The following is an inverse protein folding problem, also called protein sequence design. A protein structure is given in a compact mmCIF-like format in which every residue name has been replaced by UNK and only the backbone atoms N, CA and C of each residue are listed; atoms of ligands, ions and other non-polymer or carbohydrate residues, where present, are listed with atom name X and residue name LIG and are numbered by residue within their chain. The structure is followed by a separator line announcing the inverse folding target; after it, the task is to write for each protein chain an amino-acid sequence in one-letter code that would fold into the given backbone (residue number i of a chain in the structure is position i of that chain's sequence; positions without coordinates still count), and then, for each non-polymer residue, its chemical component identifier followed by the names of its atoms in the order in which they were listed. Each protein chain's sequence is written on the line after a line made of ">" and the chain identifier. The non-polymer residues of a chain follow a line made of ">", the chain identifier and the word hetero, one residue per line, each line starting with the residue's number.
data_IF_270916633447
#
_entry.id   IF_270916633447
#
_cell.length_a   1.000
_cell.length_b   1.000
_cell.length_c   1.000
_cell.angle_alpha   90.00
_cell.angle_beta   90.00
_cell.angle_gamma   90.00
#
_symmetry.space_group_name_H-M   'P 1'
#
loop_
_entity.id
_entity.type
_entity.pdbx_description
1 polymer ?
#
# COMPACT_ATOMS: atom_id res chain seq x y z
N UNK A 1 -11.34 -16.20 1.07
CA UNK A 1 -10.70 -15.17 1.55
C UNK A 1 -9.43 -15.61 0.98
N UNK A 2 -8.23 -14.86 0.44
CA UNK A 2 -7.29 -15.52 0.33
C UNK A 2 -6.63 -16.03 1.82
N UNK A 3 -5.90 -17.18 1.99
CA UNK A 3 -5.19 -17.75 3.15
C UNK A 3 -4.07 -15.98 3.50
N UNK A 4 -3.80 -16.44 4.90
CA UNK A 4 -2.57 -15.41 5.11
C UNK A 4 -1.40 -15.58 4.01
N UNK A 5 -0.79 -16.88 4.24
CA UNK A 5 0.26 -17.40 3.82
C UNK A 5 0.28 -16.69 2.11
N UNK A 6 -0.72 -17.14 1.70
CA UNK A 6 -0.83 -16.48 0.04
C UNK A 6 -0.53 -15.20 -0.08
N UNK A 7 -1.04 -14.24 1.43
CA UNK A 7 -1.09 -13.13 0.80
C UNK A 7 0.01 -12.68 0.75
N UNK A 8 1.06 -12.74 1.85
CA UNK A 8 2.40 -12.93 2.34
C UNK A 8 3.30 -13.38 1.41
N UNK A 9 2.68 -14.24 0.33
CA UNK A 9 3.84 -14.69 -1.06
C UNK A 9 3.33 -13.98 -2.17
N UNK A 10 2.07 -13.26 -2.14
CA UNK A 10 1.91 -12.45 -2.88
C UNK A 10 2.62 -10.83 -2.96
N UNK A 11 3.18 -10.40 -1.66
CA UNK A 11 3.13 -9.06 -1.21
C UNK A 11 4.60 -9.17 -1.48
N UNK A 12 5.32 -10.53 -1.09
CA UNK A 12 7.01 -10.81 -1.19
C UNK A 12 7.27 -10.61 -2.60
N UNK A 13 6.16 -11.38 -3.71
CA UNK A 13 6.16 -11.21 -5.33
C UNK A 13 6.33 -9.75 -5.69
N UNK A 14 5.39 -8.96 -5.56
CA UNK A 14 4.64 -8.05 -6.06
C UNK A 14 5.41 -6.63 -5.47
N UNK A 15 5.42 -6.77 -3.90
CA UNK A 15 5.52 -5.54 -3.47
C UNK A 15 4.94 -4.50 -3.25
N UNK A 16 3.84 -4.90 -3.71
CA UNK A 16 2.12 -3.94 -3.95
C UNK A 16 1.57 -3.11 -3.13
N UNK A 17 2.19 -3.81 -1.47
CA UNK A 17 1.59 -3.31 -0.16
C UNK A 17 0.30 -3.85 -0.15
N UNK A 18 -0.01 -4.82 -0.84
CA UNK A 18 -1.84 -5.87 -0.57
C UNK A 18 -1.44 -6.45 0.60
N UNK A 19 -0.78 -7.04 1.42
CA UNK A 19 -0.47 -7.58 2.57
C UNK A 19 -1.46 -6.81 3.76
N UNK A 20 -1.20 -5.36 3.69
CA UNK A 20 -2.08 -4.50 4.74
C UNK A 20 -3.27 -4.27 4.63
N UNK A 21 -3.58 -3.92 2.87
CA UNK A 21 -5.13 -4.09 2.22
C UNK A 21 -5.89 -5.48 2.91
N UNK A 22 -5.02 -6.86 2.80
CA UNK A 22 -5.77 -8.02 3.41
C UNK A 22 -6.39 -8.09 4.63
N UNK A 23 -5.10 -7.57 5.25
CA UNK A 23 -5.36 -7.51 6.90
C UNK A 23 -6.20 -7.09 7.24
N UNK A 24 -6.16 -5.40 6.86
CA UNK A 24 -7.47 -4.70 7.21
C UNK A 24 -8.83 -5.39 6.79
N UNK A 25 -9.00 -5.59 5.90
CA UNK A 25 -10.28 -6.31 4.99
C UNK A 25 -10.75 -7.56 6.61
N UNK A 26 -9.62 -8.33 6.33
CA UNK A 26 -9.84 -9.33 6.92
C UNK A 26 -10.46 -9.00 8.69
N UNK A 27 -9.75 -8.36 8.84
CA UNK A 27 -10.03 -7.72 10.75
C UNK A 27 -11.48 -7.12 10.37
N UNK A 28 -12.23 -6.45 9.16
CA UNK A 28 -13.60 -5.70 9.44
C UNK A 28 -14.53 -6.66 9.31
N UNK A 29 -14.43 -7.99 8.15
CA UNK A 29 -14.97 -9.36 8.28
C UNK A 29 -15.03 -9.83 9.71
N UNK A 30 -14.07 -9.84 10.42
CA UNK A 30 -13.83 -10.50 12.09
C UNK A 30 -14.56 -9.50 13.07
N UNK A 31 -14.76 -8.69 12.94
CA UNK A 31 -15.33 -7.45 13.72
C UNK A 31 -16.94 -7.88 14.08
N UNK A 32 -17.41 -8.95 13.55
CA UNK A 32 -18.88 -9.15 13.50
C UNK A 32 -19.75 -8.20 13.49
N UNK A 33 -19.61 -7.27 12.36
CA UNK A 33 -20.59 -6.49 12.05
C UNK A 33 -20.44 -5.06 12.55
N UNK A 34 -19.57 -5.18 13.85
CA UNK A 34 -19.48 -3.84 14.23
C UNK A 34 -19.47 -2.47 13.19
N UNK A 35 -18.88 -1.58 13.40
CA UNK A 35 -19.02 -0.27 12.75
C UNK A 35 -17.35 0.27 13.38
N UNK A 36 -16.21 0.13 13.19
CA UNK A 36 -14.90 0.84 13.63
C UNK A 36 -15.19 2.03 12.97
N UNK A 37 -15.03 3.50 13.89
CA UNK A 37 -14.84 4.69 13.82
C UNK A 37 -13.03 5.05 14.23
N UNK A 38 -12.66 4.88 13.30
CA UNK A 38 -10.94 5.88 13.81
C UNK A 38 -10.42 7.54 13.58
N UNK A 39 -9.87 7.81 14.19
CA UNK A 39 -9.63 9.47 14.32
C UNK A 39 -8.80 9.84 13.70
N UNK A 40 -8.04 10.16 12.60
CA UNK A 40 -6.15 10.57 12.33
C UNK A 40 -6.60 12.51 12.48
N UNK A 41 -5.20 12.68 12.41
CA UNK A 41 -4.57 13.85 12.40
C UNK A 41 -3.57 14.18 13.51
N UNK A 42 -3.20 15.45 12.79
CA UNK A 42 -1.52 15.77 13.08
C UNK A 42 -1.52 15.44 14.75
N UNK A 43 -0.59 15.46 14.79
CA UNK A 43 -0.11 15.57 16.57
C UNK A 43 -0.94 17.03 17.47
N UNK A 44 -1.45 17.03 18.51
CA UNK A 44 -1.93 18.13 19.35
C UNK A 44 -3.36 18.88 18.19
N UNK A 45 -4.02 18.26 17.25
CA UNK A 45 -4.96 18.27 16.40
C UNK A 45 -6.19 18.23 17.33
N UNK A 46 -6.11 17.36 18.87
CA UNK A 46 -7.33 17.24 19.55
C UNK A 46 -8.56 16.17 19.48
N UNK A 47 -7.47 15.09 18.61
CA UNK A 47 -8.40 13.47 18.51
C UNK A 47 -8.44 13.30 19.41
N UNK A 48 -7.96 12.95 20.85
CA UNK A 48 -8.47 12.03 21.52
C UNK A 48 -9.06 12.61 22.71
N UNK A 49 -9.25 13.87 22.84
CA UNK A 49 -10.04 15.41 23.27
C UNK A 49 -11.11 14.88 22.29
N UNK A 50 -11.08 15.27 21.52
CA UNK A 50 -12.54 14.85 20.36
C UNK A 50 -13.17 13.37 20.88
N UNK A 51 -12.53 12.45 21.28
CA UNK A 51 -13.05 11.10 21.16
C UNK A 51 -13.38 11.47 23.19
N UNK A 52 -12.73 11.30 23.63
CA UNK A 52 -13.26 11.91 25.22
C UNK A 52 -14.79 12.40 25.16
N UNK A 53 -14.53 13.45 24.56
CA UNK A 53 -15.56 14.32 24.50
C UNK A 53 -17.19 13.87 23.72
N UNK A 54 -17.00 12.79 22.95
CA UNK A 54 -17.97 12.19 22.20
C UNK A 54 -18.50 10.70 23.29
N UNK A 55 -17.46 10.55 23.88
CA UNK A 55 -18.09 9.23 24.98
C UNK A 55 -18.28 9.70 26.51
N UNK A 56 -18.51 11.40 26.29
CA UNK A 56 -19.17 11.93 27.58
C UNK A 56 -18.28 11.85 28.80
N UNK A 57 -16.68 11.44 28.33
CA UNK A 57 -15.21 11.24 29.29
C UNK A 57 -14.76 12.57 29.77
N UNK A 58 -15.59 13.45 30.48
CA UNK A 58 -14.74 14.47 31.12
C UNK A 58 -14.47 14.60 32.22
N UNK A 59 -14.13 14.33 33.28
CA UNK A 59 -13.34 13.95 34.45
C UNK A 59 -12.38 12.32 34.75
N UNK A 60 -12.56 11.67 33.68
CA UNK A 60 -12.22 9.98 33.52
C UNK A 60 -12.20 9.66 31.86
N UNK A 61 -10.77 10.25 31.85
CA UNK A 61 -10.53 10.12 30.40
C UNK A 61 -10.01 9.04 29.98
N UNK A 62 -10.87 8.32 28.93
CA UNK A 62 -10.54 7.02 28.53
C UNK A 62 -9.54 6.86 27.37
N UNK A 63 -9.26 7.99 27.04
CA UNK A 63 -7.81 8.33 25.73
C UNK A 63 -6.68 9.14 26.38
N UNK A 64 -5.88 8.72 26.61
CA UNK A 64 -4.49 9.81 27.31
C UNK A 64 -4.48 11.13 26.26
N UNK A 65 -4.91 12.34 26.85
CA UNK A 65 -4.21 13.37 26.68
C UNK A 65 -3.29 13.73 26.93
N UNK A 66 -2.49 14.68 25.87
CA UNK A 66 -1.25 14.97 26.56
C UNK A 66 -0.43 15.68 25.06
N UNK A 67 1.06 16.39 25.88
CA UNK A 67 2.09 16.73 24.62
C UNK A 67 3.00 16.08 24.32
N UNK A 68 2.86 14.94 25.13
CA UNK A 68 4.01 14.04 24.45
C UNK A 68 2.86 12.38 24.06
N UNK A 69 3.31 11.91 22.95
CA UNK A 69 2.77 10.95 22.13
C UNK A 69 2.56 9.80 22.79
N UNK A 70 1.01 10.07 23.41
CA UNK A 70 0.89 8.89 24.10
C UNK A 70 0.16 7.25 23.57
N UNK A 71 -0.46 7.46 22.52
CA UNK A 71 -1.33 6.22 21.56
C UNK A 71 0.21 5.80 21.48
N UNK A 72 0.44 4.88 21.59
CA UNK A 72 1.49 3.69 21.20
C UNK A 72 0.62 2.28 20.28
N UNK A 73 -0.60 2.10 20.54
CA UNK A 73 -1.53 1.22 20.12
C UNK A 73 -3.03 1.41 20.28
N UNK A 74 -3.24 1.13 18.76
CA UNK A 74 -4.69 1.59 19.08
C UNK A 74 -5.96 1.56 20.00
N UNK A 75 -6.17 2.01 20.77
CA UNK A 75 -7.06 1.79 21.91
C UNK A 75 -8.71 1.71 21.05
N UNK A 76 -9.38 0.94 21.62
CA UNK A 76 -10.90 0.94 21.07
C UNK A 76 -11.74 0.82 22.33
N UNK A 77 -12.97 1.71 21.89
CA UNK A 77 -14.04 1.88 23.67
C UNK A 77 -15.27 1.64 22.66
N UNK A 78 -15.91 0.94 23.50
CA UNK A 78 -17.99 1.36 22.91
C UNK A 78 -18.23 3.08 22.73
N UNK A 79 -18.16 3.43 21.46
CA UNK A 79 -19.39 4.46 21.51
C UNK A 79 -20.87 4.19 22.01
N UNK A 80 -21.06 3.37 20.62
CA UNK A 80 -23.11 2.92 20.91
C UNK A 80 -22.78 1.34 20.70
N UNK A 81 -24.21 0.47 20.72
CA UNK A 81 -24.55 -0.49 20.17
C UNK A 81 -24.15 -0.46 19.09
N UNK A 82 -23.09 -1.46 18.78
CA UNK A 82 -22.40 -1.80 17.34
C UNK A 82 -21.39 -0.84 16.58
N UNK A 83 -21.42 0.25 17.57
CA UNK A 83 -20.06 1.22 16.87
C UNK A 83 -19.00 1.23 18.37
N UNK A 84 -17.88 0.98 17.47
CA UNK A 84 -16.01 0.93 18.59
C UNK A 84 -15.55 2.12 17.98
N UNK A 85 -15.28 3.13 18.80
CA UNK A 85 -14.32 4.32 18.19
C UNK A 85 -12.73 3.72 18.55
N UNK A 86 -12.12 4.04 17.48
CA UNK A 86 -10.37 3.41 17.78
C UNK A 86 -9.47 4.96 17.63
N UNK A 87 -8.81 5.26 18.58
CA UNK A 87 -7.90 6.54 18.64
C UNK A 87 -6.78 5.64 18.26
N UNK A 88 -6.14 6.51 17.44
CA UNK A 88 -4.55 6.49 16.47
C UNK A 88 -3.33 7.30 17.06
N UNK A 89 -2.49 7.10 16.69
CA UNK A 89 -0.99 7.74 16.82
C UNK A 89 -1.39 8.87 16.25
N UNK A 90 -0.92 9.66 16.63
CA UNK A 90 -0.82 11.29 16.11
C UNK A 90 0.29 10.97 14.91
N UNK A 91 -0.49 11.66 13.78
CA UNK A 91 0.62 12.09 12.20
C UNK A 91 2.27 13.06 13.12
N UNK A 92 2.90 12.90 12.38
CA UNK A 92 4.27 13.35 12.29
C UNK A 92 4.84 13.28 13.79
N UNK A 93 4.49 12.17 14.53
CA UNK A 93 5.88 12.14 15.70
C UNK A 93 7.12 10.77 15.38
N UNK A 94 7.03 10.33 14.25
CA UNK A 94 7.88 9.21 13.30
C UNK A 94 7.37 8.56 12.67
N UNK A 95 7.84 8.19 11.48
CA UNK A 95 7.59 7.03 10.39
C UNK A 95 7.10 5.96 11.15
N UNK A 96 7.28 5.69 11.93
CA UNK A 96 7.10 3.74 12.52
C UNK A 96 5.27 4.27 12.88
N UNK A 97 5.23 5.48 13.99
CA UNK A 97 3.65 6.00 14.50
C UNK A 97 2.72 6.36 13.10
N UNK A 98 3.46 7.23 12.24
CA UNK A 98 2.81 7.06 10.46
C UNK A 98 2.32 5.50 10.24
N UNK A 99 3.28 4.92 9.74
CA UNK A 99 2.63 3.34 9.32
C UNK A 99 1.72 2.96 9.99
N UNK A 100 1.86 2.83 11.79
CA UNK A 100 0.71 2.31 12.73
C UNK A 100 -0.43 3.01 12.58
N UNK A 101 -0.32 4.29 12.55
CA UNK A 101 -1.64 4.89 12.10
C UNK A 101 -2.53 4.26 10.64
N UNK A 102 -1.49 4.79 10.11
CA UNK A 102 -2.07 4.39 8.34
C UNK A 102 -2.73 2.91 8.62
N UNK A 103 -2.23 1.71 9.17
CA UNK A 103 -2.61 0.50 9.24
C UNK A 103 -4.10 0.10 9.81
N UNK A 104 -3.88 1.15 11.23
CA UNK A 104 -5.14 1.30 11.65
C UNK A 104 -6.29 1.67 10.76
N UNK A 105 -6.03 2.70 10.29
CA UNK A 105 -7.18 3.37 9.46
C UNK A 105 -7.54 2.49 8.39
N UNK A 106 -6.84 1.72 7.87
CA UNK A 106 -7.35 0.67 6.60
C UNK A 106 -8.24 -0.26 7.19
N UNK A 107 -8.19 -0.67 8.64
CA UNK A 107 -9.25 -1.20 9.84
C UNK A 107 -10.88 -0.81 10.04
N UNK A 108 -10.65 0.53 9.77
CA UNK A 108 -11.91 1.93 10.02
C UNK A 108 -12.77 1.51 9.18
N UNK A 109 -13.69 1.38 9.15
CA UNK A 109 -15.36 1.44 8.22
C UNK A 109 -15.45 3.23 8.04
N UNK A 110 -15.07 3.66 9.15
CA UNK A 110 -15.58 5.38 8.99
C UNK A 110 -13.95 6.03 9.63
N UNK A 111 -13.78 7.28 9.14
CA UNK A 111 -12.46 8.02 9.42
C UNK A 111 -13.16 9.44 9.90
N UNK A 112 -12.38 9.86 11.04
CA UNK A 112 -12.81 11.17 11.40
C UNK A 112 -11.29 11.93 10.94
N UNK A 113 -10.84 13.03 10.00
CA UNK A 113 -10.07 13.90 10.06
C UNK A 113 -10.04 14.68 11.31
N UNK A 114 -9.45 15.04 11.86
CA UNK A 114 -9.43 16.17 13.10
C UNK A 114 -8.20 17.22 12.43
N UNK A 115 -8.50 18.56 12.59
CA UNK A 115 -7.44 19.13 12.36
C UNK A 115 -7.92 20.26 13.09
N UNK A 116 -6.78 21.00 13.81
CA UNK A 116 -6.90 22.34 14.49
C UNK A 116 -6.81 23.77 13.65
N UNK A 117 -7.99 24.31 13.90
CA UNK A 117 -7.84 25.26 13.23
C UNK A 117 -7.07 27.00 13.65
N UNK A 118 -6.16 26.30 14.79
CA UNK A 118 -5.27 27.34 15.00
C UNK A 118 -3.81 27.67 14.27
N UNK A 119 -4.04 26.08 13.09
CA UNK A 119 -2.98 25.75 12.43
C UNK A 119 -2.89 26.46 11.21
N UNK A 120 -4.31 26.96 11.31
CA UNK A 120 -5.12 27.88 9.77
C UNK A 120 -5.56 26.56 8.76
N UNK A 121 -5.11 26.65 7.16
CA UNK A 121 -5.35 25.61 6.51
C UNK A 121 -4.51 24.40 6.67
N UNK A 122 -4.96 23.04 6.12
CA UNK A 122 -3.95 22.00 5.87
C UNK A 122 -2.11 22.61 5.42
N UNK A 123 -1.51 21.78 6.40
CA UNK A 123 -0.64 22.31 5.69
C UNK A 123 0.15 20.91 4.96
N UNK A 124 1.81 20.73 4.72
CA UNK A 124 1.65 19.85 3.72
C UNK A 124 1.87 18.12 4.43
N UNK A 125 1.89 18.51 5.45
CA UNK A 125 2.12 16.99 5.88
C UNK A 125 0.40 16.63 5.69
N UNK A 126 -0.47 17.82 6.79
CA UNK A 126 -1.84 16.75 6.31
C UNK A 126 -2.98 16.88 5.16
N UNK A 127 -2.27 17.67 3.77
CA UNK A 127 -2.35 16.99 2.94
C UNK A 127 -2.20 16.04 2.25
N UNK A 128 -0.87 15.78 2.64
CA UNK A 128 -0.47 14.33 1.69
C UNK A 128 -0.83 13.20 2.58
N UNK A 129 -1.50 13.43 4.01
CA UNK A 129 -1.54 12.32 4.74
C UNK A 129 -3.19 11.95 4.33
N UNK A 130 -3.99 13.34 4.21
CA UNK A 130 -5.51 13.01 3.77
C UNK A 130 -4.98 12.15 2.16
N UNK A 131 -4.42 12.69 1.27
CA UNK A 131 -3.85 12.21 -0.06
C UNK A 131 -3.53 10.65 0.01
N UNK A 132 -2.59 10.40 1.01
CA UNK A 132 -2.33 9.19 1.04
C UNK A 132 -3.90 8.28 1.91
N UNK A 133 -4.60 8.50 2.27
CA UNK A 133 -5.54 7.99 3.03
C UNK A 133 -6.67 7.95 1.81
N UNK A 134 -7.22 8.78 0.48
CA UNK A 134 -7.73 8.68 -0.13
C UNK A 134 -6.99 7.81 -1.04
N UNK A 135 -5.73 7.96 -1.46
CA UNK A 135 -5.47 6.46 -2.74
C UNK A 135 -5.60 5.01 -1.38
N UNK A 136 -5.11 5.07 -0.42
CA UNK A 136 -5.40 4.04 0.60
C UNK A 136 -7.18 3.07 0.37
N UNK A 137 -7.57 3.95 0.23
CA UNK A 137 -9.08 3.35 0.74
C UNK A 137 -9.99 3.60 -1.10
N UNK A 138 -9.26 3.96 -1.56
CA UNK A 138 -9.79 4.64 -2.76
C UNK A 138 -10.50 5.60 -2.95
N UNK A 139 -10.57 7.05 -3.73
CA UNK A 139 -10.80 8.09 -4.22
C UNK A 139 -12.62 8.10 -4.06
N UNK A 140 -13.16 7.60 -4.87
CA UNK A 140 -14.59 7.52 -4.79
C UNK A 140 -15.02 7.15 -3.96
N UNK A 141 -14.74 6.21 -2.77
CA UNK A 141 -15.53 6.00 -1.53
C UNK A 141 -15.18 6.79 -0.50
N UNK A 142 -14.18 7.92 -0.43
CA UNK A 142 -13.64 8.46 0.16
C UNK A 142 -14.69 9.57 1.26
N UNK A 143 -15.71 10.08 0.09
CA UNK A 143 -17.17 10.81 0.63
C UNK A 143 -17.73 9.95 1.64
N UNK A 144 -18.05 8.81 1.52
CA UNK A 144 -18.49 7.90 2.07
C UNK A 144 -17.93 7.55 3.44
N UNK A 145 -16.95 7.40 3.75
CA UNK A 145 -16.13 7.52 4.52
C UNK A 145 -15.32 8.14 5.39
N UNK A 146 -15.29 9.43 4.90
CA UNK A 146 -14.65 10.24 5.44
C UNK A 146 -15.33 11.58 6.32
N UNK A 147 -14.99 11.60 7.25
CA UNK A 147 -15.68 12.77 8.08
C UNK A 147 -14.68 13.71 8.60
N UNK A 148 -14.47 15.29 8.17
CA UNK A 148 -13.59 16.50 8.16
C UNK A 148 -14.43 16.93 9.52
N UNK A 149 -13.22 17.02 10.71
CA UNK A 149 -13.64 18.01 11.80
C UNK A 149 -12.88 18.54 12.43
N UNK A 150 -12.94 20.25 11.88
CA UNK A 150 -12.41 21.54 12.88
C UNK A 150 -12.21 21.20 13.92
N UNK A 151 -11.73 21.49 15.11
CA UNK A 151 -11.42 21.76 16.22
C UNK A 151 -10.79 22.89 16.94
N UNK A 152 -10.89 23.79 17.87
CA UNK A 152 -10.35 24.75 18.77
C UNK A 152 -10.91 26.13 18.05
N UNK A 153 -12.60 25.38 17.35
CA UNK A 153 -13.05 26.85 16.86
C UNK A 153 -13.44 28.18 17.64
N UNK A 154 -13.21 27.79 19.42
CA UNK A 154 -13.11 28.68 19.86
C UNK A 154 -11.87 29.99 20.08
N UNK A 155 -11.20 29.80 19.50
CA UNK A 155 -10.03 30.09 19.20
C UNK A 155 -10.16 31.51 18.37
N UNK A 156 -11.02 31.27 17.20
CA UNK A 156 -10.92 32.16 16.11
C UNK A 156 -12.40 33.04 16.36
N UNK A 157 -12.23 34.04 16.99
CA UNK A 157 -13.36 35.20 17.57
C UNK A 157 -13.89 35.80 16.20
N UNK A 158 -13.29 36.34 15.36
CA UNK A 158 -13.80 36.80 14.27
C UNK A 158 -13.92 35.94 13.59
N UNK A 159 -15.81 35.66 12.68
CA UNK A 159 -16.43 34.72 12.05
C UNK A 159 -16.25 35.04 10.30
N UNK A 160 -15.50 36.62 10.00
CA UNK A 160 -15.12 36.42 8.87
C UNK A 160 -13.83 35.88 8.74
N UNK A 161 -12.86 35.49 9.30
CA UNK A 161 -12.02 35.24 8.96
C UNK A 161 -11.82 33.06 9.31
N UNK A 162 -13.23 32.98 10.18
CA UNK A 162 -13.69 31.80 10.49
C UNK A 162 -14.10 31.27 9.29
N UNK A 163 -15.01 31.89 8.70
CA UNK A 163 -15.93 31.69 7.40
C UNK A 163 -14.66 31.18 6.05
N UNK A 164 -13.66 32.38 6.02
CA UNK A 164 -12.45 32.43 5.12
C UNK A 164 -11.54 30.99 5.18
N UNK A 165 -11.15 30.71 6.28
CA UNK A 165 -10.59 29.62 6.37
C UNK A 165 -11.65 27.75 6.52
N UNK A 166 -12.62 28.37 6.17
CA UNK A 166 -13.36 26.70 6.46
C UNK A 166 -13.52 26.62 4.79
N UNK A 167 -13.63 27.75 4.24
CA UNK A 167 -13.76 27.87 2.46
C UNK A 167 -12.41 27.19 2.39
N UNK A 168 -11.51 27.59 2.69
CA UNK A 168 -9.80 26.71 1.61
C UNK A 168 -9.96 25.71 2.25
N UNK A 169 -10.25 25.37 3.82
CA UNK A 169 -10.01 24.01 4.03
C UNK A 169 -11.17 23.07 2.94
N UNK A 170 -12.55 23.42 2.94
CA UNK A 170 -13.56 22.62 2.26
C UNK A 170 -12.75 22.55 0.85
N UNK A 171 -12.22 24.18 -0.30
CA UNK A 171 -11.11 23.66 -1.20
C UNK A 171 -10.48 22.74 -1.19
N UNK A 172 -9.16 22.81 -0.47
CA UNK A 172 -8.42 21.61 0.00
C UNK A 172 -8.71 20.42 0.25
N UNK A 173 -9.85 19.76 0.52
CA UNK A 173 -10.57 18.76 1.05
C UNK A 173 -11.17 18.23 -0.80
N UNK A 174 -11.93 19.23 -0.92
CA UNK A 174 -12.73 18.97 -2.60
C UNK A 174 -11.65 19.09 -3.81
N UNK A 175 -10.51 19.66 -3.62
CA UNK A 175 -9.39 18.84 -4.41
C UNK A 175 -8.66 17.43 -4.48
N UNK A 176 -8.66 17.01 -2.94
CA UNK A 176 -8.26 15.53 -2.75
C UNK A 176 -9.50 14.85 -2.93
N UNK A 177 -10.71 15.12 -2.96
CA UNK A 177 -11.78 14.00 -3.22
C UNK A 177 -12.18 14.11 -4.39
N UNK A 178 -11.47 15.10 -5.54
CA UNK A 178 -12.06 15.25 -7.26
C UNK A 178 -13.52 15.73 -6.91
N UNK A 179 -13.84 16.67 -5.88
CA UNK A 179 -15.10 17.69 -6.08
C UNK A 179 -16.28 16.59 -5.28
N UNK A 180 -15.85 15.83 -4.64
CA UNK A 180 -17.12 15.16 -3.72
C UNK A 180 -17.18 15.62 -2.50
N UNK A 181 -18.63 15.48 -2.52
CA UNK A 181 -18.85 16.03 -1.11
C UNK A 181 -18.40 15.23 0.14
N UNK A 182 -17.59 15.86 1.13
CA UNK A 182 -17.11 15.52 2.27
C UNK A 182 -17.89 16.16 3.47
N UNK A 183 -18.30 15.36 4.64
CA UNK A 183 -18.76 15.96 5.55
C UNK A 183 -18.01 17.04 6.18
N UNK A 184 -18.30 18.09 6.48
CA UNK A 184 -17.12 19.06 7.14
C UNK A 184 -18.49 19.31 8.31
N UNK A 185 -17.24 19.68 9.66
CA UNK A 185 -17.65 19.65 10.77
C UNK A 185 -17.00 20.47 11.87
N UNK A 186 -17.27 21.27 12.20
CA UNK A 186 -16.69 22.52 13.21
C UNK A 186 -16.71 22.00 14.79
N UNK A 187 -16.18 21.92 15.67
CA UNK A 187 -16.20 21.74 17.09
C UNK A 187 -15.28 22.29 17.82
N UNK A 188 -15.93 22.51 19.38
CA UNK A 188 -14.87 22.98 20.70
C UNK A 188 -15.35 22.05 21.36
N UNK A 189 -14.23 21.19 21.54
CA UNK A 189 -14.33 20.10 22.82
C UNK A 189 -14.26 21.16 24.06
N UNK A 190 -13.34 22.19 24.60
CA UNK A 190 -13.26 23.37 25.71
C UNK A 190 -14.75 23.51 26.39
N UNK A 191 -15.33 24.28 24.91
CA UNK A 191 -16.57 24.37 25.07
C UNK A 191 -17.90 23.38 26.17
N UNK A 192 -18.05 22.41 25.31
CA UNK A 192 -18.05 21.04 25.63
C UNK A 192 -17.73 20.35 27.36
N UNK A 193 -16.62 20.34 27.51
CA UNK A 193 -16.10 20.33 28.98
C UNK A 193 -16.11 21.50 30.03
N UNK A 194 -16.57 23.07 29.46
CA UNK A 194 -16.96 23.96 30.31
C UNK A 194 -18.52 23.94 30.43
N UNK A 195 -19.29 23.51 29.43
CA UNK A 195 -20.59 23.51 29.67
C UNK A 195 -20.82 22.45 30.50
N UNK A 196 -20.47 21.44 30.20
CA UNK A 196 -20.97 19.96 31.22
C UNK A 196 -21.14 20.19 32.78
N UNK A 197 -19.05 20.73 32.83
CA UNK A 197 -19.18 21.08 34.29
C UNK A 197 -19.67 22.38 34.85
N UNK A 198 -20.48 23.00 33.98
CA UNK A 198 -21.09 24.13 34.69
C UNK A 198 -22.73 23.87 34.34
N UNK A 199 -23.13 23.09 33.90
CA UNK A 199 -24.52 22.39 33.33
C UNK A 199 -25.04 23.27 32.88
N UNK A 200 -24.50 24.04 31.55
CA UNK A 200 -24.91 25.06 30.89
C UNK A 200 -25.20 24.52 29.32
N UNK A 201 -26.70 24.12 29.43
CA UNK A 201 -26.94 23.67 27.98
C UNK A 201 -26.75 24.43 27.24
N UNK A 202 -26.71 25.62 26.75
CA UNK A 202 -26.74 26.56 25.36
C UNK A 202 -25.43 26.33 24.85
N UNK A 203 -24.38 26.60 26.04
CA UNK A 203 -23.30 26.38 25.78
C UNK A 203 -22.42 24.95 25.49
N UNK A 204 -23.63 23.92 26.00
CA UNK A 204 -23.05 22.70 24.94
C UNK A 204 -23.54 22.65 24.00
N UNK A 205 -24.45 23.47 23.51
CA UNK A 205 -25.04 23.28 22.27
C UNK A 205 -23.84 23.78 21.35
N UNK A 206 -23.55 25.19 21.88
CA UNK A 206 -22.93 25.82 21.34
C UNK A 206 -21.14 24.94 20.86
N UNK A 207 -21.37 23.96 21.42
CA UNK A 207 -19.32 23.45 21.02
C UNK A 207 -19.91 22.33 20.07
N UNK A 208 -20.84 21.99 19.64
CA UNK A 208 -21.61 21.21 18.70
C UNK A 208 -21.17 19.86 18.59
N UNK A 209 -20.62 19.55 20.06
CA UNK A 209 -20.65 18.02 20.28
C UNK A 209 -21.78 17.14 20.15
N UNK A 210 -22.54 17.43 20.65
CA UNK A 210 -24.07 16.64 20.62
C UNK A 210 -24.62 15.85 19.22
N UNK A 211 -24.48 17.39 18.22
CA UNK A 211 -24.92 17.51 17.30
C UNK A 211 -23.35 16.37 16.30
N UNK A 212 -22.93 16.65 16.18
CA UNK A 212 -21.83 15.88 15.78
C UNK A 212 -21.73 14.10 16.21
N UNK A 213 -22.31 14.29 17.55
CA UNK A 213 -22.47 12.75 18.23
C UNK A 213 -23.43 11.72 17.60
N UNK A 214 -24.87 12.71 17.24
CA UNK A 214 -26.07 12.36 16.31
C UNK A 214 -25.64 11.82 15.04
N UNK A 215 -25.12 13.11 14.30
CA UNK A 215 -24.38 12.63 13.37
C UNK A 215 -23.23 11.20 12.71
N UNK A 216 -22.37 11.35 13.68
CA UNK A 216 -21.75 9.86 13.31
C UNK A 216 -22.54 8.84 13.88
N UNK A 217 -23.63 8.47 14.94
CA UNK A 217 -24.43 7.48 14.70
C UNK A 217 -25.34 7.48 14.39
N UNK A 218 -25.90 8.32 13.60
CA UNK A 218 -26.43 8.23 12.36
C UNK A 218 -25.96 7.60 11.63
N UNK A 219 -25.11 8.13 10.98
CA UNK A 219 -24.33 8.12 9.56
C UNK A 219 -23.92 6.47 10.18
N UNK A 220 -22.94 6.19 11.19
CA UNK A 220 -22.62 4.44 11.24
C UNK A 220 -23.80 3.85 11.25
N UNK A 221 -25.25 3.86 11.50
CA UNK A 221 -26.03 3.11 11.29
C UNK A 221 -26.45 2.82 9.72
N UNK A 222 -26.29 3.84 8.69
CA UNK A 222 -27.03 3.88 7.94
C UNK A 222 -25.65 3.33 7.26
N UNK A 223 -24.36 3.23 7.59
CA UNK A 223 -23.33 2.59 6.55
C UNK A 223 -23.44 1.12 7.05
N UNK A 224 -24.15 0.94 8.63
CA UNK A 224 -23.92 -0.75 9.05
C UNK A 224 -25.27 -1.30 8.42
N UNK A 225 -25.91 -0.66 7.65
CA UNK A 225 -26.92 -1.52 6.90
C UNK A 225 -26.58 -1.87 5.58
N UNK A 226 -25.67 -1.04 4.72
CA UNK A 226 -24.53 -1.17 3.82
C UNK A 226 -23.46 -1.68 4.03
N UNK A 227 -22.96 -1.99 4.89
CA UNK A 227 -21.69 -2.68 5.53
C UNK A 227 -21.40 -4.17 5.02
N UNK A 228 -22.49 -5.13 4.76
CA UNK A 228 -22.00 -6.42 4.12
C UNK A 228 -21.61 -6.37 2.60
N UNK A 229 -22.14 -4.99 2.10
CA UNK A 229 -22.31 -4.77 0.50
C UNK A 229 -20.67 -4.49 0.03
N UNK A 230 -20.41 -3.18 1.26
CA UNK A 230 -19.55 -2.48 0.96
C UNK A 230 -18.39 -3.35 1.15
N UNK A 231 -18.24 -4.17 1.68
CA UNK A 231 -16.82 -5.14 2.22
C UNK A 231 -17.18 -6.78 1.39
N UNK A 232 -17.63 -6.58 0.80
CA UNK A 232 -18.06 -7.66 -0.41
C UNK A 232 -17.26 -6.55 -2.02
N UNK A 233 -17.62 -5.13 -1.73
CA UNK A 233 -17.06 -4.26 -2.78
C UNK A 233 -15.57 -4.45 -2.61
N UNK A 234 -15.17 -3.76 -1.65
CA UNK A 234 -14.26 -3.59 -1.18
C UNK A 234 -13.21 -5.12 -1.68
N UNK A 235 -13.59 -6.21 -1.05
CA UNK A 235 -13.21 -7.38 -1.69
C UNK A 235 -12.86 -8.25 -2.67
N UNK A 236 -13.82 -7.69 -3.68
CA UNK A 236 -13.81 -7.50 -5.08
C UNK A 236 -12.94 -7.24 -5.88
N UNK A 237 -12.96 -5.48 -5.31
CA UNK A 237 -11.40 -4.59 -5.61
C UNK A 237 -10.26 -5.19 -5.12
N UNK A 238 -10.56 -5.44 -4.01
CA UNK A 238 -9.13 -6.48 -3.08
C UNK A 238 -8.42 -7.17 -4.55
N UNK A 239 -9.42 -8.81 -4.36
CA UNK A 239 -9.24 -9.43 -5.70
C UNK A 239 -8.60 -8.67 -7.02
N UNK A 240 -9.22 -7.91 -7.48
CA UNK A 240 -8.75 -7.54 -9.07
C UNK A 240 -7.71 -6.54 -9.28
N UNK A 241 -6.97 -6.04 -8.08
CA UNK A 241 -5.90 -5.44 -7.38
C UNK A 241 -4.82 -6.41 -7.65
N UNK A 242 -4.82 -7.86 -6.59
CA UNK A 242 -4.31 -8.49 -6.18
C UNK A 242 -4.02 -9.55 -7.59
N UNK A 243 -4.87 -9.84 -8.71
CA UNK A 243 -4.85 -10.18 -10.42
C UNK A 243 -4.17 -9.61 -11.28
N UNK A 244 -4.37 -7.91 -11.04
CA UNK A 244 -3.64 -7.28 -11.90
C UNK A 244 -1.93 -7.53 -11.48
N UNK A 245 -1.28 -7.16 -10.40
CA UNK A 245 -0.29 -7.70 -9.77
C UNK A 245 0.46 -8.86 -10.27
N UNK A 246 -0.63 -9.98 -10.23
CA UNK A 246 0.27 -10.92 -10.75
C UNK A 246 0.16 -11.05 -12.10
N UNK A 247 -0.95 -10.53 -12.88
CA UNK A 247 -0.71 -10.43 -14.33
C UNK A 247 0.11 -9.87 -14.88
N UNK A 248 0.99 -9.05 -14.13
CA UNK A 248 1.88 -8.16 -14.37
C UNK A 248 3.40 -9.08 -14.11
N UNK A 249 3.42 -9.41 -13.21
CA UNK A 249 4.72 -10.45 -12.80
C UNK A 249 4.99 -11.04 -13.48
N UNK A 250 3.75 -12.37 -14.05
CA UNK A 250 3.54 -13.10 -15.16
C UNK A 250 4.47 -12.32 -16.38
N UNK A 251 3.81 -11.35 -17.06
CA UNK A 251 4.27 -11.39 -17.98
C UNK A 251 5.96 -11.17 -18.02
N UNK A 252 6.18 -9.85 -16.79
CA UNK A 252 7.39 -9.77 -16.41
C UNK A 252 8.06 -10.65 -16.64
N UNK A 253 7.98 -11.87 -16.07
CA UNK A 253 8.44 -13.13 -15.70
C UNK A 253 8.73 -14.12 -17.18
N UNK A 254 7.44 -13.96 -18.26
CA UNK A 254 7.41 -14.44 -19.47
C UNK A 254 8.54 -13.70 -20.54
N UNK A 255 8.42 -12.59 -19.97
CA UNK A 255 10.06 -11.74 -20.61
C UNK A 255 10.83 -12.18 -20.25
N UNK A 256 11.38 -12.15 -19.02
CA UNK A 256 12.96 -12.71 -18.75
C UNK A 256 12.94 -14.02 -19.43
N UNK A 257 12.13 -15.30 -19.17
CA UNK A 257 12.41 -16.63 -19.62
C UNK A 257 12.68 -16.11 -21.12
N UNK A 258 11.69 -15.45 -22.01
CA UNK A 258 12.05 -15.56 -23.35
C UNK A 258 14.02 -14.69 -23.85
N UNK A 259 13.73 -14.07 -23.02
CA UNK A 259 15.51 -13.50 -22.87
C UNK A 259 17.08 -14.77 -22.84
N UNK A 260 16.26 -15.10 -21.53
CA UNK A 260 17.01 -16.47 -21.45
C UNK A 260 17.61 -17.57 -22.50
N UNK A 261 15.90 -17.95 -22.67
CA UNK A 261 15.83 -18.97 -23.92
C UNK A 261 16.69 -17.84 -24.99
N UNK A 262 16.45 -17.32 -25.48
CA UNK A 262 17.82 -16.71 -26.56
C UNK A 262 18.59 -16.40 -26.58
N UNK A 263 19.36 -16.09 -25.43
CA UNK A 263 20.83 -16.58 -24.98
C UNK A 263 21.33 -17.49 -24.85
N UNK A 264 20.96 -18.79 -24.39
CA UNK A 264 21.31 -20.16 -24.54
C UNK A 264 21.10 -20.65 -25.79
N UNK A 265 19.92 -20.17 -26.54
CA UNK A 265 19.95 -20.33 -28.32
C UNK A 265 21.21 -19.89 -28.83
N UNK A 266 21.22 -18.81 -28.46
CA UNK A 266 22.47 -18.01 -29.43
C UNK A 266 23.90 -18.62 -28.99
N UNK A 267 24.39 -18.73 -27.55
CA UNK A 267 25.08 -19.31 -26.82
C UNK A 267 25.41 -21.33 -27.72
N UNK A 268 24.33 -21.86 -27.69
CA UNK A 268 24.15 -23.10 -28.20
C UNK A 268 24.79 -23.00 -29.85
N UNK A 269 24.21 -22.16 -30.80
CA UNK A 269 24.38 -21.55 -32.43
C UNK A 269 26.08 -21.49 -32.12
N UNK A 270 26.38 -20.05 -31.54
CA UNK A 270 27.95 -20.46 -31.69
C UNK A 270 28.76 -21.54 -31.64
N UNK A 271 28.71 -22.22 -30.16
CA UNK A 271 29.26 -23.18 -29.64
C UNK A 271 28.84 -24.13 -31.40
N UNK A 272 27.88 -24.86 -31.66
CA UNK A 272 27.98 -25.62 -33.06
C UNK A 272 28.72 -25.09 -33.98
N UNK A 273 28.23 -23.82 -34.26
CA UNK A 273 29.67 -22.79 -35.71
C UNK A 273 31.03 -23.24 -35.29
N UNK A 274 31.26 -23.13 -33.48
CA UNK A 274 32.80 -23.16 -33.74
C UNK A 274 32.94 -24.70 -33.37
N UNK A 275 32.48 -25.18 -33.37
CA UNK A 275 32.38 -26.92 -33.40
C UNK A 275 32.55 -27.54 -35.27
N UNK A 276 32.17 -27.06 -35.42
CA UNK A 276 31.97 -27.35 -37.33
C UNK A 276 32.92 -26.53 -38.03
N UNK A 277 33.79 -25.58 -37.53
CA UNK A 277 34.80 -24.96 -37.89
C UNK A 277 35.96 -25.88 -37.30
N UNK A 278 35.94 -26.06 -36.68
CA UNK A 278 37.15 -27.06 -35.82
C UNK A 278 37.01 -28.35 -36.25
N UNK A 279 35.82 -29.39 -36.81
CA UNK A 279 35.85 -30.27 -37.27
C UNK A 279 36.20 -29.78 -38.98
N UNK A 280 36.45 -29.17 -39.72
CA UNK A 280 36.33 -28.82 -41.20
C UNK A 280 38.42 -28.57 -41.18
N UNK A 281 38.66 -27.86 -40.29
CA UNK A 281 39.92 -27.85 -40.08
C UNK A 281 40.63 -29.08 -39.80
N UNK A 282 39.94 -30.04 -38.92
CA UNK A 282 40.61 -31.53 -38.54
C UNK A 282 40.48 -32.66 -40.08
N UNK A 283 39.55 -31.89 -40.45
CA UNK A 283 39.03 -32.89 -41.92
C UNK A 283 39.79 -32.17 -42.74
N UNK A 284 40.43 -31.43 -42.51
CA UNK A 284 41.42 -30.10 -43.78
C UNK A 284 42.94 -31.00 -43.71
N UNK A 285 43.26 -30.92 -42.35
CA UNK A 285 44.48 -31.47 -41.60
C UNK A 285 44.49 -33.13 -42.01
N UNK A 286 43.58 -34.13 -41.91
CA UNK A 286 43.99 -35.70 -42.05
C UNK A 286 44.13 -35.30 -44.01
N UNK A 287 43.17 -34.61 -44.49
CA UNK A 287 43.65 -35.12 -45.96
C UNK A 287 44.63 -34.54 -46.47
N UNK A 288 45.32 -33.37 -45.79
CA UNK A 288 46.74 -33.27 -46.20
C UNK A 288 47.73 -34.28 -45.52
N UNK A 289 47.53 -34.62 -44.17
CA UNK A 289 48.53 -35.72 -44.23
C UNK A 289 48.21 -37.11 -44.62
N UNK A 290 47.11 -37.60 -45.22
CA UNK A 290 46.87 -38.65 -46.05
C UNK A 290 47.37 -38.51 -47.39
N UNK A 291 47.52 -37.54 -47.85
CA UNK A 291 47.91 -36.84 -49.34
C UNK A 291 49.26 -37.09 -49.37
N UNK A 292 50.22 -36.96 -48.25
CA UNK A 292 51.50 -36.28 -48.24
C UNK A 292 51.91 -38.08 -47.90
N UNK A 293 51.06 -38.59 -47.06
CA UNK A 293 51.87 -40.29 -46.89
C UNK A 293 51.50 -40.81 -48.08
N UNK A 294 50.48 -40.92 -49.05
CA UNK A 294 50.53 -41.29 -50.50
C UNK A 294 51.42 -41.00 -51.16
N UNK A 295 51.48 -39.62 -51.29
CA UNK A 295 52.55 -39.29 -52.04
C UNK A 295 54.44 -39.40 -51.80
N UNK A 296 54.46 -40.24 -50.44
CA UNK A 296 55.50 -40.68 -49.91
C UNK A 296 55.55 -42.19 -50.45
N UNK A 297 54.88 -42.64 -50.13
CA UNK A 297 54.29 -44.00 -50.98
C UNK A 297 54.85 -44.62 -52.38
N UNK A 298 54.09 -43.53 -52.91
CA UNK A 298 54.35 -43.55 -54.25
C UNK A 298 56.03 -43.23 -54.82
N UNK A 299 56.41 -42.35 -54.03
CA UNK A 299 58.23 -42.27 -53.72
C UNK A 299 59.01 -43.70 -53.66
N UNK A 300 58.64 -43.98 -52.88
CA UNK A 300 59.12 -45.51 -52.17
C UNK A 300 59.16 -46.25 -53.05
N UNK A 301 57.61 -46.54 -54.00
CA UNK A 301 57.35 -47.41 -54.94
C UNK A 301 57.84 -47.55 -56.35
N UNK A 302 57.98 -46.04 -56.62
CA UNK A 302 59.28 -45.76 -58.09
C UNK A 302 60.72 -45.80 -58.05
N UNK A 303 60.82 -45.70 -56.38
CA UNK A 303 62.05 -45.40 -56.29
C UNK A 303 62.88 -46.93 -56.81
N UNK A 304 63.99 -46.74 -57.86
CA UNK A 304 64.97 -47.98 -57.86
C UNK A 304 65.56 -49.01 -56.88
N UNK A 305 65.63 -48.07 -56.07
CA UNK A 305 66.07 -48.72 -54.79
C UNK A 305 65.42 -49.41 -53.80
N UNK A 306 64.10 -48.98 -53.94
CA UNK A 306 62.71 -50.21 -53.40
C UNK A 306 62.79 -51.63 -54.39
N UNK A 307 62.46 -51.21 -55.90
CA UNK A 307 62.27 -52.11 -56.73
C UNK A 307 63.54 -53.51 -56.68
N UNK A 308 64.43 -52.63 -56.24
CA UNK A 308 65.97 -53.58 -56.32
C UNK A 308 66.06 -53.88 -54.57
N UNK A 309 65.44 -53.87 -53.93
CA UNK A 309 65.08 -54.59 -52.54
C UNK A 309 64.17 -55.65 -52.39
N UNK A 310 63.15 -55.12 -53.01
CA UNK A 310 61.71 -56.19 -53.34
C UNK A 310 62.60 -57.69 -53.73
N UNK A 311 63.21 -57.16 -55.09
CA UNK A 311 63.67 -58.58 -55.91
C UNK A 311 65.00 -59.18 -55.33
N UNK A 312 65.54 -58.76 -54.58
CA UNK A 312 66.54 -59.65 -53.62
C UNK A 312 65.94 -60.30 -52.29
N UNK A 313 64.77 -59.36 -52.18
CA UNK A 313 64.36 -60.25 -50.86
C UNK A 313 63.06 -61.76 -51.31
N UNK A 314 62.58 -61.58 -52.79
CA UNK A 314 62.09 -62.51 -53.22
C UNK A 314 63.20 -63.81 -54.23
N UNK A 315 64.42 -63.37 -54.09
CA UNK A 315 65.42 -64.28 -54.96
C UNK A 315 65.93 -65.14 -53.70
N UNK A 316 65.85 -65.27 -52.46
CA UNK A 316 66.25 -65.83 -51.50
C UNK A 316 65.09 -67.11 -51.52
#
# INVERSE_FOLDING_TARGET
>A
MLSKTDVETLERLTCSGLLEKWEGLRRKFDSGGKITIANTGQYSSGKSTLFNALLCRIDNERFKTGEIPTTKKGEREKFADGIDLMDTPGIDANLADDAEAFRMLMQADIIIMTHNVKMGMLNRAEYEWLKRIADGIGKEDLSDRLIFVSTWIDEIQDESDRQKLRDELQRQISEISRGKYVAFYEVSAKRYYTAVKKGNANLERASKIPELREIITERAKLYGASLQTLRKKELAMLCNESRNALHSLRLDKDSEISRRKKRISDRHNSAFENWRGIKSRFESMRNTVFSKLHGIRQYFDSSSDYQSYERRVYDI
#
